data_IF_875973920955
#
_entry.id   IF_875973920955
#
_cell.length_a   1.000
_cell.length_b   1.000
_cell.length_c   1.000
_cell.angle_alpha   90.00
_cell.angle_beta   90.00
_cell.angle_gamma   90.00
#
_symmetry.space_group_name_H-M   'P 1'
#
loop_
_entity.id
_entity.type
_entity.pdbx_description
1 polymer ?
#
# COMPACT_ATOMS: atom_id res chain seq x y z
N UNK A 1 50.71 -2.49 22.35
CA UNK A 1 49.66 -2.20 21.38
C UNK A 1 48.57 -1.75 22.81
N UNK A 2 48.40 -0.81 21.94
CA UNK A 2 46.67 -0.06 22.97
C UNK A 2 45.60 -0.59 22.94
N UNK A 3 44.69 -1.49 24.25
CA UNK A 3 43.61 -2.28 23.57
C UNK A 3 42.73 -1.28 23.38
N UNK A 4 42.16 -1.89 21.89
CA UNK A 4 40.82 -1.19 21.65
C UNK A 4 39.53 -0.95 22.40
N UNK A 5 40.14 0.84 23.11
CA UNK A 5 39.30 0.97 23.78
C UNK A 5 37.41 1.00 23.65
N UNK A 6 37.29 1.03 22.60
CA UNK A 6 36.52 1.43 22.07
C UNK A 6 35.43 2.49 22.57
N UNK A 7 36.02 3.72 22.89
CA UNK A 7 35.67 4.63 23.48
C UNK A 7 35.69 5.73 23.04
N UNK A 8 36.91 5.97 22.39
CA UNK A 8 37.60 7.13 21.86
C UNK A 8 37.62 6.85 20.23
N UNK A 9 37.79 8.13 19.29
CA UNK A 9 38.01 8.08 18.15
C UNK A 9 39.56 7.30 17.76
N UNK A 10 39.90 6.44 16.85
CA UNK A 10 40.82 5.47 16.62
C UNK A 10 41.17 5.77 15.43
N UNK A 11 42.53 5.53 14.87
CA UNK A 11 42.61 6.26 13.20
C UNK A 11 42.77 4.52 12.51
N UNK A 12 42.09 3.34 13.19
CA UNK A 12 41.85 2.09 12.51
C UNK A 12 40.77 2.08 11.45
N UNK A 13 40.00 3.21 10.92
CA UNK A 13 38.74 3.12 10.13
C UNK A 13 39.15 4.18 9.44
N UNK A 14 39.44 4.26 8.06
CA UNK A 14 40.00 5.26 6.81
C UNK A 14 40.13 6.80 7.73
N UNK A 15 41.58 7.07 7.08
CA UNK A 15 42.34 8.41 6.93
C UNK A 15 41.30 9.37 7.86
N UNK A 16 41.18 9.50 9.09
CA UNK A 16 40.63 10.50 10.30
C UNK A 16 41.71 11.08 10.45
N UNK A 17 40.63 12.62 10.28
CA UNK A 17 41.36 13.88 10.70
C UNK A 17 41.83 14.01 11.91
N UNK A 18 43.20 14.58 12.00
CA UNK A 18 43.91 14.40 13.79
C UNK A 18 42.84 15.10 14.65
N UNK A 19 42.32 16.00 14.49
CA UNK A 19 41.66 16.75 15.78
C UNK A 19 40.79 15.75 15.93
N UNK A 20 40.44 15.07 15.41
CA UNK A 20 39.20 13.66 16.11
C UNK A 20 39.34 12.40 16.82
N UNK A 21 40.95 12.21 16.54
CA UNK A 21 41.00 11.77 17.51
C UNK A 21 41.09 11.78 18.83
N UNK A 22 41.18 10.40 19.68
CA UNK A 22 40.88 10.60 21.08
C UNK A 22 39.33 11.00 21.60
N UNK A 23 38.99 11.90 20.79
CA UNK A 23 37.50 12.33 21.03
C UNK A 23 36.54 10.99 21.48
N UNK A 24 35.70 11.80 22.46
CA UNK A 24 34.59 10.20 23.55
C UNK A 24 33.50 9.87 22.04
N UNK A 25 33.32 8.88 22.20
CA UNK A 25 32.65 8.18 21.02
C UNK A 25 30.97 8.25 22.11
N UNK A 26 30.00 8.40 21.25
CA UNK A 26 28.91 8.16 21.63
C UNK A 26 28.87 6.76 21.78
N UNK A 27 27.91 6.49 23.13
CA UNK A 27 27.45 4.87 23.64
C UNK A 27 26.53 4.74 22.67
N UNK A 28 25.85 3.38 22.28
CA UNK A 28 24.81 2.64 21.61
C UNK A 28 23.64 2.97 21.98
N UNK A 29 23.83 2.94 23.75
CA UNK A 29 22.19 3.64 24.22
C UNK A 29 21.64 5.03 23.88
N UNK A 30 23.00 5.95 23.96
CA UNK A 30 22.71 7.25 23.69
C UNK A 30 22.45 7.63 22.23
N UNK A 31 22.71 6.64 21.53
CA UNK A 31 21.97 6.87 19.77
C UNK A 31 20.85 6.41 19.62
N UNK A 32 20.41 5.23 20.45
CA UNK A 32 19.29 4.52 20.18
C UNK A 32 18.25 6.05 21.30
N UNK A 33 18.50 6.36 22.17
CA UNK A 33 17.41 7.08 23.11
C UNK A 33 17.75 8.25 22.01
N UNK A 34 18.88 9.51 21.58
CA UNK A 34 18.54 9.93 20.64
C UNK A 34 17.29 9.77 19.31
N UNK A 35 17.92 8.62 18.43
CA UNK A 35 17.18 8.25 17.98
C UNK A 35 15.52 7.99 17.81
N UNK A 36 14.97 7.87 19.76
CA UNK A 36 13.55 7.71 19.80
C UNK A 36 13.02 8.88 20.20
N UNK A 37 13.82 9.67 20.65
CA UNK A 37 13.80 10.96 20.96
C UNK A 37 12.88 11.77 19.86
N UNK A 38 13.89 11.90 18.40
CA UNK A 38 14.03 12.05 17.00
C UNK A 38 12.57 11.49 16.50
N UNK A 39 11.94 10.43 16.61
CA UNK A 39 10.78 9.48 16.15
C UNK A 39 9.87 10.14 16.45
N UNK A 40 9.65 10.36 18.34
CA UNK A 40 8.86 10.81 18.83
C UNK A 40 8.33 12.31 18.35
N UNK A 41 9.38 13.30 18.24
CA UNK A 41 9.05 14.26 17.58
C UNK A 41 8.50 14.52 16.09
N UNK A 42 9.26 13.24 15.61
CA UNK A 42 8.37 13.31 14.09
C UNK A 42 7.27 12.70 13.92
N UNK A 43 7.07 11.49 14.94
CA UNK A 43 5.20 11.51 15.23
C UNK A 43 4.46 12.10 15.54
N UNK A 44 5.09 12.76 16.74
CA UNK A 44 3.95 14.37 16.57
C UNK A 44 3.95 15.13 15.69
N UNK A 45 5.14 15.51 15.21
CA UNK A 45 4.73 16.13 13.49
C UNK A 45 3.68 15.49 12.75
N UNK A 46 3.80 14.22 12.33
CA UNK A 46 3.06 13.52 11.62
C UNK A 46 1.58 14.10 12.07
N UNK A 47 1.15 14.01 13.15
CA UNK A 47 -0.14 14.12 13.88
C UNK A 47 -0.79 15.67 13.21
N UNK A 48 -0.24 16.66 12.54
CA UNK A 48 -0.51 18.03 12.03
C UNK A 48 -1.14 17.97 10.49
N UNK A 49 -1.11 16.82 10.15
CA UNK A 49 -2.37 16.56 8.99
C UNK A 49 -1.02 16.66 7.43
N UNK A 50 -1.39 16.22 6.06
CA UNK A 50 -0.56 16.56 5.32
C UNK A 50 -0.51 18.03 4.67
N UNK A 51 -1.34 18.75 4.95
CA UNK A 51 -1.51 19.90 4.60
C UNK A 51 -0.98 21.06 5.58
N UNK A 52 -0.51 20.85 6.62
CA UNK A 52 0.53 21.56 7.26
C UNK A 52 1.96 20.96 7.35
N UNK A 53 1.82 19.48 6.93
CA UNK A 53 3.10 18.74 6.77
C UNK A 53 3.70 19.61 5.06
N UNK A 54 3.19 19.64 4.38
CA UNK A 54 3.27 20.33 2.77
C UNK A 54 3.98 21.69 3.08
N UNK A 55 2.93 23.01 3.96
CA UNK A 55 3.11 23.94 4.37
C UNK A 55 5.07 24.07 5.06
N UNK A 56 4.68 23.14 5.96
CA UNK A 56 5.98 23.50 6.74
C UNK A 56 7.28 22.96 6.00
N UNK A 57 6.96 21.75 4.81
CA UNK A 57 8.20 21.66 3.84
C UNK A 57 8.46 22.82 3.11
N UNK A 58 7.65 23.54 2.53
CA UNK A 58 7.69 24.39 1.48
C UNK A 58 8.47 25.62 2.46
N UNK A 59 7.94 26.29 3.99
CA UNK A 59 8.69 27.26 4.51
C UNK A 59 9.94 27.29 4.45
N UNK A 60 10.12 25.65 4.97
CA UNK A 60 11.85 25.21 5.47
C UNK A 60 12.19 25.38 4.24
N UNK A 61 12.54 24.54 3.14
CA UNK A 61 12.90 24.86 1.74
C UNK A 61 13.55 25.98 1.07
N UNK A 62 12.51 27.16 1.21
CA UNK A 62 12.56 28.82 1.00
C UNK A 62 13.30 28.90 1.83
N UNK A 63 13.44 29.33 3.40
CA UNK A 63 14.42 29.41 4.18
C UNK A 63 15.59 28.89 4.02
N UNK A 64 15.93 27.78 3.37
CA UNK A 64 17.09 26.84 3.32
C UNK A 64 18.20 27.69 2.34
N UNK A 65 17.00 28.43 1.30
CA UNK A 65 17.77 28.77 -0.01
C UNK A 65 18.19 30.06 -0.11
N UNK A 66 17.15 30.56 1.22
CA UNK A 66 17.28 31.75 1.31
C UNK A 66 18.77 32.02 1.86
N UNK A 67 19.31 31.01 3.22
CA UNK A 67 20.27 31.94 3.99
C UNK A 67 21.25 31.62 3.36
N UNK A 68 21.75 31.20 1.97
CA UNK A 68 23.28 30.96 1.80
C UNK A 68 23.53 32.19 0.75
N UNK A 69 23.96 33.28 1.45
CA UNK A 69 24.53 34.74 0.71
C UNK A 69 25.77 33.82 -0.15
N UNK A 70 25.29 34.56 -1.56
CA UNK A 70 26.84 34.44 -2.33
C UNK A 70 26.84 35.69 -2.31
N UNK A 71 27.99 36.09 -2.51
CA UNK A 71 29.17 37.44 -2.35
C UNK A 71 28.50 37.96 -3.61
N UNK A 72 27.81 37.90 -4.77
CA UNK A 72 27.74 38.47 -6.48
C UNK A 72 26.17 38.29 -6.25
N UNK A 73 26.07 39.63 -6.36
CA UNK A 73 24.38 40.49 -6.53
C UNK A 73 23.21 39.58 -7.32
N UNK A 74 23.92 39.39 -8.43
CA UNK A 74 23.27 38.54 -9.75
C UNK A 74 22.79 37.23 -8.97
N UNK A 75 23.80 36.92 -8.64
CA UNK A 75 23.71 35.06 -7.98
C UNK A 75 22.72 35.15 -6.66
N UNK A 76 22.43 35.63 -6.02
CA UNK A 76 21.37 36.26 -5.04
C UNK A 76 20.07 36.71 -5.74
N UNK A 77 19.95 37.92 -6.75
CA UNK A 77 19.01 38.07 -7.51
C UNK A 77 17.88 37.10 -8.29
N UNK A 78 18.97 36.22 -9.16
CA UNK A 78 18.32 35.31 -9.71
C UNK A 78 17.78 33.61 -8.61
N UNK A 79 18.15 33.81 -7.57
CA UNK A 79 18.29 32.54 -6.60
C UNK A 79 16.90 32.40 -5.94
N UNK A 80 16.41 33.88 -5.64
CA UNK A 80 15.09 34.45 -4.72
C UNK A 80 13.64 33.90 -5.58
N UNK A 81 14.08 34.21 -6.73
CA UNK A 81 12.98 33.85 -7.26
C UNK A 81 13.17 32.52 -7.90
N UNK A 82 13.91 31.82 -8.25
CA UNK A 82 13.88 30.32 -8.76
C UNK A 82 13.54 29.56 -7.40
N UNK A 83 14.18 29.97 -6.05
CA UNK A 83 13.48 29.12 -5.22
C UNK A 83 12.09 29.09 -4.58
N UNK A 84 12.25 30.11 -4.73
CA UNK A 84 10.06 30.51 -4.75
C UNK A 84 9.22 30.04 -5.25
N UNK A 85 9.37 29.79 -6.92
CA UNK A 85 9.04 29.08 -8.00
C UNK A 85 8.98 27.59 -7.40
N UNK A 86 10.36 27.35 -7.43
CA UNK A 86 10.64 25.57 -6.64
C UNK A 86 9.66 25.55 -5.66
N UNK A 87 9.85 26.60 -4.65
CA UNK A 87 8.83 26.23 -3.39
C UNK A 87 7.18 25.78 -3.55
N UNK A 88 6.93 26.97 -4.41
CA UNK A 88 5.43 27.04 -4.77
C UNK A 88 5.39 25.77 -5.62
N UNK A 89 6.08 25.13 -6.43
CA UNK A 89 6.36 24.05 -7.16
C UNK A 89 5.45 22.83 -6.40
N UNK A 90 6.55 22.63 -5.57
CA UNK A 90 6.73 21.39 -4.27
C UNK A 90 5.76 21.63 -3.65
N UNK A 91 5.27 22.93 -3.09
CA UNK A 91 3.92 22.65 -2.41
C UNK A 91 3.03 22.43 -3.23
N UNK A 92 2.60 22.45 -4.28
CA UNK A 92 1.46 21.77 -4.94
C UNK A 92 1.45 20.91 -5.46
N UNK A 93 2.33 20.31 -5.83
CA UNK A 93 2.98 18.90 -5.80
C UNK A 93 2.12 18.04 -4.54
N UNK A 94 2.67 18.50 -3.91
CA UNK A 94 2.09 17.77 -2.18
C UNK A 94 1.34 18.02 -1.48
N UNK A 95 0.26 18.96 -1.89
CA UNK A 95 -0.85 19.45 -1.92
C UNK A 95 -1.80 18.06 -2.31
N UNK A 96 -1.80 18.34 -3.92
CA UNK A 96 -2.31 17.59 -5.04
C UNK A 96 -1.94 15.57 -4.40
N UNK A 97 -0.83 15.57 -3.63
CA UNK A 97 -0.44 14.07 -3.39
C UNK A 97 -1.50 14.00 -2.22
N UNK A 98 -1.81 14.72 -1.28
CA UNK A 98 -2.89 14.82 0.28
C UNK A 98 -4.04 14.48 -0.52
N UNK A 99 -4.38 15.69 -1.65
CA UNK A 99 -5.51 15.88 -1.71
C UNK A 99 -6.14 14.33 -2.59
N UNK A 100 -5.06 13.61 -3.22
CA UNK A 100 -6.15 12.56 -4.08
C UNK A 100 -5.81 11.16 -2.46
N UNK A 101 -5.33 11.38 -1.85
CA UNK A 101 -5.48 10.30 -0.60
C UNK A 101 -6.05 10.64 0.69
N UNK A 102 -6.57 11.75 0.56
CA UNK A 102 -7.84 12.61 1.47
C UNK A 102 -9.30 11.77 0.98
N UNK A 103 -9.38 11.64 -0.70
CA UNK A 103 -10.37 11.32 -1.59
C UNK A 103 -10.27 9.87 -1.68
N UNK A 104 -9.96 9.05 -0.48
CA UNK A 104 -9.75 7.24 -0.74
C UNK A 104 -10.15 6.61 -1.59
N UNK A 105 -9.83 5.44 -2.76
CA UNK A 105 -10.52 5.24 -3.26
C UNK A 105 -11.81 4.69 -3.24
N UNK A 106 -12.85 5.70 -3.19
CA UNK A 106 -14.28 4.56 -2.78
C UNK A 106 -14.72 4.37 -4.53
N UNK A 107 -14.44 3.03 -4.78
CA UNK A 107 -15.04 1.83 -5.68
C UNK A 107 -16.22 2.03 -5.41
N UNK A 108 -17.08 2.84 -5.66
CA UNK A 108 -18.65 2.61 -6.21
C UNK A 108 -18.75 1.30 -7.07
N UNK A 109 -19.04 0.17 -6.19
CA UNK A 109 -19.58 -0.72 -6.74
C UNK A 109 -20.85 -0.23 -7.39
N UNK A 110 -21.25 -0.08 -8.43
CA UNK A 110 -22.77 0.39 -8.99
C UNK A 110 -22.93 -1.35 -8.97
N UNK A 111 -24.15 -1.53 -8.15
CA UNK A 111 -25.15 -2.82 -8.00
C UNK A 111 -26.38 -2.08 -9.07
N UNK A 112 -26.49 -2.26 -10.26
CA UNK A 112 -26.38 -1.83 -11.32
C UNK A 112 -26.24 -3.35 -12.05
N UNK A 113 -26.99 -4.53 -11.74
CA UNK A 113 -26.65 -5.51 -12.47
C UNK A 113 -28.51 -6.67 -12.36
N UNK A 114 -29.77 -5.20 -12.27
CA UNK A 114 -30.77 -5.82 -12.59
C UNK A 114 -31.33 -5.47 -13.66
N UNK A 115 -31.52 -6.22 -14.78
CA UNK A 115 -32.27 -5.26 -15.52
C UNK A 115 -33.65 -5.47 -15.27
N UNK A 116 -34.76 -4.20 -15.41
CA UNK A 116 -35.82 -4.08 -14.89
C UNK A 116 -36.43 -3.69 -16.63
N UNK A 117 -37.38 -4.84 -17.04
CA UNK A 117 -37.55 -4.49 -18.17
C UNK A 117 -38.76 -3.89 -18.00
N UNK A 118 -39.29 -2.39 -18.07
CA UNK A 118 -40.45 -2.14 -17.13
C UNK A 118 -42.05 -2.42 -18.65
N UNK A 119 -41.69 -3.33 -18.98
CA UNK A 119 -42.78 -4.11 -19.87
C UNK A 119 -42.62 -5.90 -19.86
N UNK A 120 -42.17 -6.22 -18.91
CA UNK A 120 -42.53 -7.83 -18.04
C UNK A 120 -44.56 -7.95 -17.68
N UNK A 121 -44.57 -9.06 -18.18
CA UNK A 121 -46.07 -9.71 -17.31
C UNK A 121 -45.30 -10.06 -16.19
N UNK A 122 -44.43 -10.32 -15.86
CA UNK A 122 -44.01 -10.69 -14.97
C UNK A 122 -43.11 -9.76 -14.03
N UNK A 123 -42.97 -9.09 -12.47
CA UNK A 123 -42.55 -8.75 -11.40
C UNK A 123 -41.32 -9.59 -10.92
N UNK A 124 -40.43 -10.28 -12.03
CA UNK A 124 -39.22 -10.85 -11.14
C UNK A 124 -38.82 -10.45 -9.66
N UNK A 125 -39.01 -8.88 -9.59
CA UNK A 125 -38.31 -8.37 -8.18
C UNK A 125 -39.55 -8.94 -6.98
N UNK A 126 -40.81 -8.65 -7.33
CA UNK A 126 -41.95 -9.51 -6.22
C UNK A 126 -42.15 -10.69 -5.96
N UNK A 127 -41.64 -11.42 -7.27
CA UNK A 127 -41.82 -12.94 -6.95
C UNK A 127 -39.70 -12.99 -6.18
N UNK A 128 -38.89 -12.53 -6.05
CA UNK A 128 -37.33 -12.76 -5.52
C UNK A 128 -37.94 -11.93 -4.48
N UNK A 129 -38.25 -11.34 -3.84
CA UNK A 129 -38.37 -10.56 -2.52
C UNK A 129 -39.56 -11.68 -1.90
N UNK A 130 -40.27 -12.19 -2.04
CA UNK A 130 -41.19 -12.85 -1.60
C UNK A 130 -40.80 -14.34 -1.30
N UNK A 131 -39.68 -14.74 -2.32
CA UNK A 131 -38.96 -16.17 -2.10
C UNK A 131 -37.91 -16.07 -1.04
N UNK A 132 -37.64 -14.83 -1.28
CA UNK A 132 -36.47 -14.61 0.42
C UNK A 132 -37.00 -14.33 1.38
N UNK A 133 -38.48 -14.07 1.57
CA UNK A 133 -38.92 -13.88 2.95
C UNK A 133 -39.55 -15.07 3.55
N UNK A 134 -39.45 -16.06 2.82
CA UNK A 134 -39.38 -18.04 2.91
C UNK A 134 -38.67 -18.05 4.63
N UNK A 135 -39.30 -18.55 5.35
CA UNK A 135 -38.56 -19.05 6.73
C UNK A 135 -38.49 -20.52 6.23
N UNK A 136 -37.30 -21.21 5.71
CA UNK A 136 -36.14 -22.16 5.86
C UNK A 136 -36.28 -23.17 6.56
N UNK A 137 -36.45 -22.74 7.87
CA UNK A 137 -36.00 -23.27 9.01
C UNK A 137 -36.59 -24.56 9.36
N UNK A 138 -38.32 -23.96 9.03
CA UNK A 138 -39.28 -25.31 9.10
C UNK A 138 -39.96 -25.70 7.41
N UNK A 139 -39.38 -27.03 7.71
CA UNK A 139 -39.75 -27.32 6.12
C UNK A 139 -40.55 -27.93 5.93
N UNK A 140 -42.11 -27.92 6.68
CA UNK A 140 -43.19 -27.80 6.73
C UNK A 140 -43.80 -27.06 5.74
N UNK A 141 -43.67 -25.62 6.81
CA UNK A 141 -44.31 -24.12 6.28
C UNK A 141 -43.39 -23.83 5.07
N UNK A 142 -42.13 -24.29 4.97
CA UNK A 142 -41.36 -23.63 3.64
C UNK A 142 -41.94 -23.90 2.54
N UNK A 143 -42.42 -25.67 2.58
CA UNK A 143 -42.29 -26.27 1.54
C UNK A 143 -44.41 -25.88 1.10
N UNK A 144 -45.07 -25.70 2.04
CA UNK A 144 -46.61 -24.99 1.59
C UNK A 144 -46.37 -23.35 1.29
N UNK A 145 -45.63 -22.82 1.53
CA UNK A 145 -45.09 -21.18 1.23
C UNK A 145 -44.86 -21.10 -0.56
N UNK A 146 -43.69 -22.20 -0.72
CA UNK A 146 -43.37 -22.75 -1.87
C UNK A 146 -44.35 -23.27 -3.03
N UNK A 147 -45.24 -24.01 -2.73
CA UNK A 147 -46.31 -24.19 -3.06
C UNK A 147 -47.23 -23.19 -3.81
N UNK A 148 -47.55 -21.98 -2.86
CA UNK A 148 -48.57 -21.19 -2.77
C UNK A 148 -47.33 -19.95 -3.61
N UNK A 149 -46.19 -20.10 -3.78
CA UNK A 149 -45.55 -18.89 -4.59
C UNK A 149 -45.90 -19.54 -6.21
N UNK A 150 -45.51 -20.85 -6.13
CA UNK A 150 -45.51 -21.97 -7.78
C UNK A 150 -47.19 -21.35 -7.57
N UNK A 151 -48.11 -21.92 -7.20
CA UNK A 151 -49.61 -21.39 -7.56
C UNK A 151 -49.58 -20.04 -8.37
N UNK A 152 -49.38 -19.09 -7.43
CA UNK A 152 -49.29 -17.54 -8.10
C UNK A 152 -48.73 -17.50 -8.99
N UNK A 153 -47.58 -17.61 -9.54
CA UNK A 153 -46.88 -18.23 -10.82
C UNK A 153 -47.47 -18.72 -11.59
N UNK A 154 -48.08 -20.13 -11.39
CA UNK A 154 -48.80 -20.60 -12.39
C UNK A 154 -50.43 -20.20 -12.86
N UNK A 155 -51.19 -19.46 -11.83
CA UNK A 155 -51.92 -18.30 -11.74
C UNK A 155 -51.59 -17.46 -13.28
N UNK A 156 -50.24 -16.52 -13.19
CA UNK A 156 -50.53 -15.67 -13.77
C UNK A 156 -49.75 -16.24 -15.55
N UNK A 157 -49.71 -17.61 -15.39
CA UNK A 157 -49.21 -18.21 -16.91
C UNK A 157 -50.85 -18.20 -17.66
N UNK A 158 -51.30 -19.24 -16.70
CA UNK A 158 -53.19 -19.60 -17.55
C UNK A 158 -53.91 -18.65 -17.41
N UNK A 159 -54.24 -17.61 -17.35
CA UNK A 159 -55.02 -16.50 -18.10
C UNK A 159 -54.39 -16.53 -19.49
N UNK A 160 -53.65 -16.80 -19.75
CA UNK A 160 -53.11 -16.50 -21.03
C UNK A 160 -53.12 -18.21 -22.01
N UNK A 161 -53.32 -19.32 -21.31
CA UNK A 161 -53.52 -20.16 -22.20
C UNK A 161 -54.62 -21.16 -22.29
N UNK A 162 -55.49 -20.93 -22.96
CA UNK A 162 -57.31 -21.81 -23.17
C UNK A 162 -56.78 -22.07 -24.57
N UNK A 163 -55.88 -23.55 -25.06
CA UNK A 163 -56.54 -24.31 -25.84
C UNK A 163 -55.18 -25.35 -26.12
N UNK A 164 -56.04 -26.81 -26.04
CA UNK A 164 -55.95 -27.99 -26.92
C UNK A 164 -54.58 -28.68 -26.42
N UNK A 165 -54.07 -29.87 -24.81
CA UNK A 165 -54.54 -31.02 -25.73
C UNK A 165 -53.51 -31.48 -26.33
N UNK A 166 -52.47 -32.07 -25.60
CA UNK A 166 -51.04 -32.42 -26.09
C UNK A 166 -50.91 -33.95 -25.17
N UNK A 167 -51.58 -35.06 -25.99
CA UNK A 167 -51.25 -36.62 -25.30
C UNK A 167 -50.42 -37.60 -25.75
N UNK A 168 -49.94 -37.31 -27.15
CA UNK A 168 -49.52 -38.59 -28.13
C UNK A 168 -47.63 -38.05 -28.60
N UNK A 169 -47.19 -37.42 -27.89
CA UNK A 169 -45.53 -37.04 -28.42
C UNK A 169 -44.42 -38.20 -27.63
N UNK A 170 -44.99 -39.46 -27.52
CA UNK A 170 -43.77 -40.58 -27.29
C UNK A 170 -43.20 -40.84 -28.24
N UNK A 171 -43.48 -41.24 -29.47
CA UNK A 171 -43.06 -41.90 -30.62
C UNK A 171 -42.41 -40.89 -31.90
N UNK A 172 -42.23 -39.66 -30.86
CA UNK A 172 -41.44 -38.57 -31.97
C UNK A 172 -39.94 -38.26 -32.07
N UNK A 173 -39.39 -38.83 -31.38
CA UNK A 173 -38.05 -38.69 -31.33
C UNK A 173 -36.89 -39.87 -31.41
N UNK A 174 -37.32 -40.44 -32.58
CA UNK A 174 -36.20 -41.03 -33.52
C UNK A 174 -35.63 -40.18 -34.61
N UNK A 175 -33.63 -40.08 -33.94
CA UNK A 175 -33.09 -39.39 -34.99
C UNK A 175 -33.35 -38.90 -36.24
N UNK A 176 -33.38 -39.88 -36.97
CA UNK A 176 -34.13 -39.86 -38.51
C UNK A 176 -35.54 -38.47 -38.47
N UNK A 177 -36.18 -38.88 -37.38
CA UNK A 177 -37.53 -37.58 -37.44
C UNK A 177 -37.25 -36.35 -37.30
N UNK A 178 -35.99 -35.98 -36.59
CA UNK A 178 -35.98 -35.00 -35.70
C UNK A 178 -35.07 -34.35 -37.08
N UNK A 179 -33.70 -35.00 -37.96
CA UNK A 179 -33.38 -34.31 -38.89
C UNK A 179 -34.11 -34.10 -39.77
N UNK A 180 -35.42 -34.95 -40.65
CA UNK A 180 -36.21 -34.65 -41.40
C UNK A 180 -37.25 -33.20 -41.42
N UNK A 181 -37.49 -33.31 -39.85
CA UNK A 181 -38.33 -32.04 -38.97
C UNK A 181 -37.81 -30.89 -39.16
N UNK A 182 -36.09 -31.03 -38.92
CA UNK A 182 -35.38 -29.09 -39.18
C UNK A 182 -35.18 -29.39 -40.31
N UNK A 183 -35.04 -30.11 -41.13
CA UNK A 183 -35.06 -30.06 -43.04
C UNK A 183 -36.09 -29.01 -43.03
N UNK A 184 -37.32 -29.84 -43.15
CA UNK A 184 -38.94 -28.95 -43.18
C UNK A 184 -39.26 -27.50 -42.21
N UNK A 185 -38.73 -27.55 -41.35
CA UNK A 185 -38.52 -26.28 -40.68
C UNK A 185 -37.85 -24.98 -41.74
N UNK A 186 -36.80 -25.74 -41.95
CA UNK A 186 -35.32 -25.10 -42.62
C UNK A 186 -36.41 -24.51 -44.16
N UNK A 187 -36.80 -25.18 -44.74
CA UNK A 187 -37.53 -25.18 -46.04
C UNK A 187 -38.92 -24.32 -45.82
N UNK A 188 -39.77 -23.84 -44.80
CA UNK A 188 -40.72 -23.76 -44.41
C UNK A 188 -40.36 -22.13 -44.20
N UNK A 189 -39.34 -21.71 -43.44
CA UNK A 189 -38.81 -20.61 -42.98
C UNK A 189 -38.50 -19.89 -44.19
N UNK A 190 -37.82 -20.40 -45.42
CA UNK A 190 -36.95 -20.08 -46.62
C UNK A 190 -38.72 -19.68 -47.50
N UNK A 191 -39.56 -20.86 -47.09
CA UNK A 191 -40.88 -20.24 -48.53
C UNK A 191 -41.55 -19.06 -47.39
N UNK A 192 -41.31 -18.77 -46.43
CA UNK A 192 -41.85 -17.96 -45.71
C UNK A 192 -43.50 -18.32 -45.28
N UNK A 193 -43.51 -19.86 -45.06
CA UNK A 193 -44.87 -20.26 -44.45
C UNK A 193 -44.78 -20.26 -43.01
N UNK A 194 -45.64 -19.00 -42.44
CA UNK A 194 -45.83 -18.79 -41.14
C UNK A 194 -46.29 -19.71 -40.02
N UNK A 195 -47.08 -20.48 -40.58
CA UNK A 195 -47.98 -21.74 -40.15
C UNK A 195 -46.59 -22.98 -39.91
N UNK A 196 -46.51 -23.36 -41.02
CA UNK A 196 -45.67 -24.52 -40.87
C UNK A 196 -44.83 -24.24 -39.88
N UNK A 197 -43.61 -22.93 -40.55
CA UNK A 197 -42.86 -22.91 -39.59
C UNK A 197 -43.45 -22.94 -37.79
N UNK A 198 -44.20 -21.97 -37.42
CA UNK A 198 -44.70 -22.21 -35.78
C UNK A 198 -44.91 -23.23 -35.13
N UNK A 199 -45.29 -24.12 -35.95
CA UNK A 199 -45.87 -25.67 -35.79
C UNK A 199 -44.95 -26.82 -35.63
N UNK A 200 -43.92 -26.43 -36.32
CA UNK A 200 -42.33 -27.48 -36.28
C UNK A 200 -41.46 -26.57 -34.90
N UNK A 201 -41.58 -24.96 -34.99
CA UNK A 201 -40.98 -24.67 -33.67
C UNK A 201 -41.31 -25.08 -32.65
N UNK A 202 -42.56 -25.49 -32.50
CA UNK A 202 -43.03 -25.59 -31.07
C UNK A 202 -42.82 -27.40 -30.83
N UNK A 203 -42.74 -28.24 -31.63
CA UNK A 203 -42.11 -29.41 -31.64
C UNK A 203 -40.23 -29.97 -31.36
N UNK A 204 -39.40 -28.47 -32.09
CA UNK A 204 -37.99 -28.66 -32.22
C UNK A 204 -37.52 -27.43 -30.82
N UNK A 205 -38.27 -26.91 -30.25
CA UNK A 205 -37.89 -25.76 -28.83
C UNK A 205 -37.43 -26.56 -28.20
N UNK A 206 -38.06 -27.72 -27.23
CA UNK A 206 -37.63 -28.94 -26.39
C UNK A 206 -36.12 -29.16 -26.47
N UNK A 207 -36.41 -29.96 -28.18
CA UNK A 207 -34.31 -30.38 -28.70
C UNK A 207 -33.33 -29.18 -28.20
N UNK A 208 -33.83 -27.84 -29.10
CA UNK A 208 -32.76 -27.18 -28.72
C UNK A 208 -32.43 -26.21 -27.27
N UNK A 209 -33.71 -26.56 -26.77
CA UNK A 209 -33.40 -25.68 -25.44
C UNK A 209 -32.45 -27.02 -24.12
N UNK A 210 -32.70 -27.93 -24.88
CA UNK A 210 -32.36 -29.25 -23.84
C UNK A 210 -30.32 -29.21 -23.87
N UNK A 211 -30.04 -28.60 -25.53
CA UNK A 211 -28.58 -28.46 -25.86
C UNK A 211 -28.49 -27.18 -25.26
N UNK A 212 -29.12 -26.18 -25.21
CA UNK A 212 -28.54 -24.81 -24.69
C UNK A 212 -28.31 -24.85 -23.11
N UNK A 213 -29.32 -25.54 -22.35
CA UNK A 213 -29.19 -25.89 -21.08
C UNK A 213 -28.16 -26.56 -20.38
N UNK A 214 -28.05 -27.55 -21.09
CA UNK A 214 -26.47 -28.35 -21.11
C UNK A 214 -25.20 -27.30 -21.21
N UNK A 215 -25.05 -26.58 -21.91
CA UNK A 215 -23.56 -25.80 -22.38
C UNK A 215 -23.77 -24.50 -20.98
N UNK A 216 -25.20 -23.71 -21.04
CA UNK A 216 -25.19 -22.90 -20.06
C UNK A 216 -25.13 -23.39 -18.39
N UNK A 217 -25.27 -24.73 -17.85
CA UNK A 217 -24.81 -26.08 -16.91
C UNK A 217 -23.40 -25.68 -16.42
N UNK A 218 -22.57 -26.12 -17.62
CA UNK A 218 -20.82 -25.93 -17.55
C UNK A 218 -20.56 -24.80 -17.40
N UNK A 219 -20.83 -23.40 -18.19
CA UNK A 219 -20.87 -22.13 -17.89
C UNK A 219 -21.12 -22.16 -16.27
N UNK A 220 -21.82 -22.22 -15.93
CA UNK A 220 -22.21 -22.29 -14.41
C UNK A 220 -21.55 -23.07 -13.37
N UNK A 221 -21.02 -24.38 -13.44
CA UNK A 221 -20.01 -25.38 -13.18
C UNK A 221 -18.16 -24.49 -13.47
N UNK A 222 -18.18 -24.18 -14.02
CA UNK A 222 -17.26 -23.24 -14.61
C UNK A 222 -16.64 -21.63 -13.78
N UNK A 223 -17.81 -21.50 -13.73
CA UNK A 223 -17.60 -19.67 -12.77
C UNK A 223 -17.84 -20.29 -11.29
N UNK A 224 -18.59 -21.18 -10.96
CA UNK A 224 -18.64 -21.88 -9.76
C UNK A 224 -17.46 -22.29 -9.01
N UNK A 225 -16.65 -23.25 -10.25
CA UNK A 225 -15.28 -23.45 -9.41
C UNK A 225 -14.48 -22.01 -9.52
N UNK A 226 -14.37 -21.24 -10.29
CA UNK A 226 -13.56 -19.83 -10.25
C UNK A 226 -14.00 -19.03 -9.50
N UNK A 227 -15.31 -18.84 -8.71
CA UNK A 227 -15.43 -18.68 -7.36
C UNK A 227 -15.01 -18.94 -5.97
N UNK A 228 -15.33 -20.46 -6.02
CA UNK A 228 -14.54 -20.73 -5.18
C UNK A 228 -13.22 -21.23 -5.28
N UNK A 229 -12.31 -20.88 -5.98
CA UNK A 229 -11.08 -20.56 -6.25
C UNK A 229 -10.53 -19.24 -5.55
N UNK A 230 -11.40 -17.77 -6.11
CA UNK A 230 -11.34 -16.67 -5.90
C UNK A 230 -11.63 -16.56 -4.04
N UNK A 231 -12.48 -17.62 -3.22
CA UNK A 231 -12.41 -17.37 -2.25
C UNK A 231 -11.81 -18.25 -1.76
N UNK A 232 -11.28 -19.13 -1.92
CA UNK A 232 -9.67 -19.85 -1.27
C UNK A 232 -9.00 -19.19 -1.38
N UNK A 233 -8.20 -17.80 -2.45
CA UNK A 233 -7.34 -16.98 -2.47
C UNK A 233 -7.38 -15.89 -1.67
N UNK A 234 -8.69 -15.46 -1.49
CA UNK A 234 -9.24 -14.39 -0.35
C UNK A 234 -8.98 -14.84 1.34
N UNK A 235 -9.25 -16.02 1.61
CA UNK A 235 -9.26 -16.76 2.69
C UNK A 235 -7.65 -16.71 3.28
N UNK A 236 -6.68 -17.15 2.12
CA UNK A 236 -5.11 -16.97 2.86
C UNK A 236 -4.61 -15.40 2.67
N UNK A 237 -5.38 -14.21 1.53
CA UNK A 237 -5.04 -13.49 2.39
C UNK A 237 -5.72 -12.60 3.29
N UNK A 238 -6.88 -13.64 3.94
CA UNK A 238 -7.16 -12.86 4.89
C UNK A 238 -6.84 -13.24 6.29
N UNK A 239 -6.12 -14.73 6.34
CA UNK A 239 -4.80 -15.06 7.27
C UNK A 239 -3.94 -14.43 7.05
N UNK A 240 -3.67 -13.48 6.15
CA UNK A 240 -2.14 -13.01 5.76
C UNK A 240 -2.50 -11.25 6.70
N UNK A 241 -3.74 -11.13 6.68
CA UNK A 241 -4.04 -9.72 7.23
C UNK A 241 -4.71 -10.04 8.94
N UNK A 242 -4.60 -11.35 9.42
CA UNK A 242 -5.44 -11.53 10.41
C UNK A 242 -3.62 -12.00 11.26
N UNK A 243 -2.80 -12.71 11.15
CA UNK A 243 -1.41 -12.46 11.37
C UNK A 243 -0.03 -11.83 10.58
N UNK A 244 -0.43 -10.22 10.85
CA UNK A 244 0.69 -9.79 10.19
C UNK A 244 1.94 -10.25 11.00
N UNK A 245 2.84 -10.60 10.06
CA UNK A 245 4.41 -10.72 10.70
C UNK A 245 4.81 -9.31 10.81
N UNK A 246 6.11 -9.56 12.36
CA UNK A 246 6.36 -7.82 12.75
C UNK A 246 6.94 -7.22 11.82
N UNK A 247 6.82 -7.63 10.62
CA UNK A 247 7.20 -6.29 8.91
C UNK A 247 5.82 -5.39 8.64
N UNK A 248 4.75 -6.38 8.60
CA UNK A 248 3.76 -5.89 7.84
C UNK A 248 3.47 -5.26 9.48
N UNK A 249 3.31 -5.57 10.21
CA UNK A 249 2.40 -4.36 11.68
C UNK A 249 3.50 -3.11 11.71
N UNK A 250 4.79 -3.63 11.43
CA UNK A 250 5.33 -2.21 11.52
C UNK A 250 4.81 -1.34 9.94
N UNK A 251 4.90 -1.95 9.56
CA UNK A 251 4.57 -1.68 7.75
C UNK A 251 2.97 -0.94 7.94
N UNK A 252 2.00 -1.38 8.17
CA UNK A 252 0.43 -1.07 8.80
C UNK A 252 0.90 0.13 9.97
N UNK A 253 1.09 -0.07 11.05
CA UNK A 253 1.58 1.18 11.64
C UNK A 253 2.28 2.33 11.33
N UNK A 254 3.33 2.35 10.69
CA UNK A 254 4.00 3.31 9.04
C UNK A 254 2.77 3.86 8.46
N UNK A 255 1.85 3.17 7.61
CA UNK A 255 0.65 3.14 6.91
C UNK A 255 -0.31 4.52 7.56
N UNK A 256 -0.45 3.69 9.34
CA UNK A 256 -1.69 4.66 9.99
C UNK A 256 -0.77 5.77 10.76
N UNK A 257 0.42 5.64 10.89
CA UNK A 257 0.95 6.77 11.62
C UNK A 257 1.37 7.92 10.75
N UNK A 258 0.97 7.58 9.28
CA UNK A 258 1.09 9.34 8.22
C UNK A 258 2.33 9.10 7.93
N UNK A 259 3.20 7.97 8.27
CA UNK A 259 4.85 7.57 8.24
C UNK A 259 4.94 6.99 6.39
N UNK A 260 4.47 7.75 5.30
CA UNK A 260 5.12 8.05 4.75
C UNK A 260 6.38 8.24 4.53
N UNK A 261 7.37 7.15 4.35
CA UNK A 261 8.81 7.20 4.72
C UNK A 261 9.62 8.28 4.07
N UNK A 262 9.11 9.46 3.22
CA UNK A 262 9.65 10.53 2.97
C UNK A 262 9.27 11.70 4.34
N UNK A 263 8.53 11.68 4.94
CA UNK A 263 8.67 12.82 5.62
C UNK A 263 9.39 12.52 7.12
N UNK A 264 9.79 11.57 7.85
CA UNK A 264 10.72 11.09 8.49
C UNK A 264 12.50 11.51 8.00
N UNK A 265 12.43 11.51 6.63
CA UNK A 265 13.63 11.12 5.76
C UNK A 265 14.00 12.52 5.87
N UNK A 266 13.25 13.32 5.53
CA UNK A 266 12.83 15.14 5.21
C UNK A 266 13.86 15.40 6.84
N UNK A 267 12.68 15.37 7.71
CA UNK A 267 12.84 15.72 9.50
C UNK A 267 14.41 15.35 9.72
N UNK A 268 15.18 14.04 9.41
CA UNK A 268 16.52 14.03 9.72
C UNK A 268 17.24 14.43 8.59
N UNK A 269 17.14 14.51 7.42
CA UNK A 269 17.83 15.24 6.58
C UNK A 269 18.62 16.98 6.83
N UNK A 270 17.11 17.29 6.84
CA UNK A 270 17.19 18.44 7.23
C UNK A 270 17.34 18.68 8.61
N UNK A 271 17.02 18.59 9.59
CA UNK A 271 17.50 18.64 11.48
C UNK A 271 19.38 18.22 11.24
N UNK A 272 19.45 17.39 10.50
CA UNK A 272 21.03 17.24 10.45
C UNK A 272 21.97 17.79 9.93
N UNK A 273 21.35 18.49 8.90
CA UNK A 273 22.40 19.68 7.66
C UNK A 273 21.83 20.63 8.75
N UNK A 274 20.98 21.40 9.06
CA UNK A 274 20.32 22.51 9.94
C UNK A 274 21.42 22.43 10.78
N UNK A 275 21.35 21.68 12.23
CA UNK A 275 21.88 22.05 13.16
C UNK A 275 23.35 21.11 13.21
N UNK A 276 24.24 21.04 11.68
CA UNK A 276 25.56 20.42 11.53
C UNK A 276 25.87 19.58 12.57
N UNK A 277 25.00 18.53 12.34
CA UNK A 277 25.22 17.21 12.77
C UNK A 277 24.67 16.87 14.13
N UNK A 278 23.80 17.83 14.56
CA UNK A 278 23.09 17.48 16.11
C UNK A 278 21.36 17.13 15.60
N UNK A 279 20.53 16.43 15.63
CA UNK A 279 19.01 16.66 15.37
C UNK A 279 18.69 17.06 16.50
N UNK A 280 17.62 17.58 17.47
CA UNK A 280 16.95 18.08 18.24
C UNK A 280 17.15 16.58 19.59
N UNK A 281 16.77 15.63 19.18
CA UNK A 281 17.12 14.16 20.50
C UNK A 281 18.81 14.17 20.41
N UNK A 282 19.65 14.09 19.48
CA UNK A 282 21.02 14.27 19.90
C UNK A 282 21.59 15.09 19.89
N UNK A 283 20.89 17.15 20.00
CA UNK A 283 21.55 17.72 20.78
C UNK A 283 21.16 17.90 22.57
N UNK A 284 19.63 17.14 22.18
CA UNK A 284 19.37 16.94 23.75
C UNK A 284 20.23 16.30 24.87
N UNK A 285 20.84 14.74 24.09
CA UNK A 285 21.59 13.72 24.54
C UNK A 285 23.13 14.42 24.28
N UNK A 286 23.40 15.75 24.25
CA UNK A 286 24.93 16.30 23.65
C UNK A 286 25.44 15.23 22.93
N UNK A 287 24.69 14.46 21.94
CA UNK A 287 25.77 13.66 20.87
C UNK A 287 26.23 14.34 19.19
N UNK A 288 26.73 14.36 18.59
CA UNK A 288 27.12 15.09 17.64
C UNK A 288 27.40 14.46 16.77
N UNK A 289 27.55 14.03 15.31
CA UNK A 289 27.94 13.38 14.37
C UNK A 289 28.40 14.36 13.61
N UNK A 290 29.84 14.02 13.41
CA UNK A 290 31.22 14.55 12.74
C UNK A 290 31.39 13.74 11.70
N UNK A 291 32.05 14.67 10.48
CA UNK A 291 32.66 13.86 9.55
C UNK A 291 33.96 13.57 9.57
N UNK A 292 34.67 12.32 8.94
CA UNK A 292 36.03 12.31 9.60
C UNK A 292 36.94 13.44 9.09
N UNK A 293 36.60 13.61 7.77
CA UNK A 293 37.62 14.88 7.60
C UNK A 293 37.37 16.40 8.37
N UNK A 294 36.41 16.29 9.41
CA UNK A 294 36.20 17.46 10.45
C UNK A 294 35.29 18.53 9.95
N UNK A 295 34.72 17.94 8.80
CA UNK A 295 33.75 19.03 8.19
C UNK A 295 32.47 19.21 8.27
N UNK A 296 31.73 20.48 8.53
CA UNK A 296 30.39 20.58 9.26
C UNK A 296 29.56 19.50 7.67
N UNK A 297 28.65 18.56 8.51
CA UNK A 297 27.18 18.19 7.97
C UNK A 297 26.79 18.94 6.73
N UNK A 298 26.68 18.21 5.46
CA UNK A 298 25.96 18.89 4.37
C UNK A 298 24.78 18.64 4.06
N UNK A 299 23.60 18.81 3.56
CA UNK A 299 22.67 18.07 3.04
C UNK A 299 22.85 16.66 2.21
N UNK A 300 23.77 17.02 1.18
CA UNK A 300 24.56 15.56 0.13
C UNK A 300 24.21 14.53 1.76
N UNK A 301 25.69 14.93 2.12
CA UNK A 301 25.87 13.85 3.35
C UNK A 301 24.96 13.35 4.43
N UNK A 302 24.19 14.26 4.68
CA UNK A 302 22.77 14.22 5.55
C UNK A 302 22.06 12.98 4.60
N UNK A 303 21.62 13.03 3.24
CA UNK A 303 21.41 11.99 2.62
C UNK A 303 21.76 11.21 2.47
N UNK A 304 22.55 10.97 2.20
CA UNK A 304 23.55 9.43 2.03
C UNK A 304 23.61 8.84 2.91
N UNK A 305 23.63 9.74 4.96
CA UNK A 305 23.73 8.77 5.91
C UNK A 305 22.16 8.62 6.06
N UNK A 306 20.96 9.12 5.82
CA UNK A 306 19.72 8.94 5.98
C UNK A 306 19.73 7.22 4.99
N UNK A 307 19.89 7.90 3.47
CA UNK A 307 19.89 6.12 2.79
C UNK A 307 21.06 4.70 3.65
N UNK A 308 21.24 5.29 4.08
CA UNK A 308 22.46 3.85 4.84
C UNK A 308 21.37 2.96 5.92
N UNK A 309 20.67 4.09 6.45
CA UNK A 309 19.29 3.31 7.23
C UNK A 309 18.48 2.40 6.39
N UNK A 310 18.16 2.63 5.12
CA UNK A 310 17.74 1.83 4.77
C UNK A 310 18.52 0.41 4.12
N UNK A 311 19.26 0.47 4.04
CA UNK A 311 20.81 -0.29 3.64
C UNK A 311 20.80 -1.42 5.07
N UNK A 312 20.50 -0.61 6.57
CA UNK A 312 20.45 -1.17 7.78
C UNK A 312 19.25 -1.80 8.17
N UNK A 313 18.21 -1.59 7.31
CA UNK A 313 17.09 -2.20 7.32
C UNK A 313 17.18 -3.54 6.46
N UNK A 314 17.71 -3.08 5.50
CA UNK A 314 17.41 -4.04 4.48
C UNK A 314 18.89 -5.56 5.10
N UNK A 315 19.71 -5.02 5.32
CA UNK A 315 20.64 -6.15 6.42
C UNK A 315 19.95 -7.05 7.40
N UNK A 316 18.79 -6.69 7.82
CA UNK A 316 17.70 -7.47 8.93
C UNK A 316 18.41 -6.71 10.31
N UNK A 317 18.55 -5.43 10.36
CA UNK A 317 19.01 -4.89 11.52
C UNK A 317 20.77 -4.69 11.62
N UNK A 318 21.30 -6.00 11.40
CA UNK A 318 22.81 -6.70 11.85
C UNK A 318 23.70 -5.15 11.18
N UNK A 319 23.38 -4.20 10.51
CA UNK A 319 24.32 -3.41 10.17
C UNK A 319 23.97 -2.43 11.35
N UNK A 320 22.98 -1.90 12.07
CA UNK A 320 22.98 -1.30 13.17
C UNK A 320 23.84 -1.71 13.95
N UNK A 321 23.75 -3.11 14.14
CA UNK A 321 24.37 -3.73 15.63
C UNK A 321 25.43 -4.03 15.30
N UNK A 322 26.38 -3.09 14.30
CA UNK A 322 27.94 -3.26 14.21
C UNK A 322 28.32 -2.55 14.95
N UNK A 323 27.47 -0.71 15.46
CA UNK A 323 28.20 -0.24 16.64
C UNK A 323 28.67 -0.67 17.92
N UNK A 324 28.32 -2.02 18.41
CA UNK A 324 28.24 -3.01 19.28
C UNK A 324 30.43 -3.27 19.44
N UNK A 325 30.28 -3.65 18.12
CA UNK A 325 32.07 -4.65 17.96
C UNK A 325 32.50 -3.60 16.98
N UNK A 326 32.13 -2.88 16.14
CA UNK A 326 32.97 -1.83 15.27
C UNK A 326 34.15 -0.79 16.23
N UNK A 327 35.08 -0.74 16.13
CA UNK A 327 36.49 0.25 16.85
C UNK A 327 36.01 1.44 17.15
N UNK A 328 35.44 2.13 16.07
CA UNK A 328 35.25 3.41 15.93
C UNK A 328 33.13 3.04 16.56
N UNK A 329 33.15 2.74 16.73
CA UNK A 329 31.46 2.10 16.70
C UNK A 329 30.56 2.71 15.93
N UNK A 330 31.16 2.84 14.26
CA UNK A 330 30.04 3.02 13.51
C UNK A 330 29.08 2.05 13.08
N UNK A 331 27.51 2.35 12.94
CA UNK A 331 27.02 1.86 12.09
C UNK A 331 27.18 1.59 10.47
N UNK A 332 26.22 0.69 9.93
CA UNK A 332 26.39 0.98 8.19
C UNK A 332 25.99 2.25 7.70
N UNK A 333 24.93 3.40 8.24
CA UNK A 333 24.63 4.31 7.75
C UNK A 333 26.45 5.44 8.24
N UNK A 334 26.44 4.89 9.14
CA UNK A 334 28.23 5.74 9.62
C UNK A 334 29.18 5.84 8.68
N UNK A 335 29.24 4.43 8.11
CA UNK A 335 30.18 4.17 7.43
C UNK A 335 29.79 4.29 6.38
N UNK A 336 29.07 4.43 5.34
CA UNK A 336 28.90 4.54 4.26
C UNK A 336 28.86 6.19 3.89
N UNK A 337 28.33 7.07 4.89
CA UNK A 337 28.31 9.02 5.13
C UNK A 337 30.09 9.27 5.07
N UNK A 338 30.73 8.42 6.20
CA UNK A 338 32.10 8.90 6.52
C UNK A 338 31.68 9.56 7.57
N UNK A 339 31.00 9.24 8.57
CA UNK A 339 30.92 9.75 10.06
C UNK A 339 31.20 9.02 11.19
N UNK A 340 31.45 9.42 11.98
CA UNK A 340 31.69 8.98 13.17
C UNK A 340 30.55 9.57 14.27
N UNK A 341 29.97 9.51 15.67
CA UNK A 341 29.47 10.11 16.57
C UNK A 341 30.10 10.51 17.83
N UNK A 342 30.27 11.49 18.05
CA UNK A 342 31.02 12.06 18.89
C UNK A 342 29.97 12.27 20.84
N UNK A 343 30.45 12.20 21.58
CA UNK A 343 29.72 12.53 22.96
C UNK A 343 30.55 13.74 23.04
N UNK A 344 29.44 14.60 23.46
CA UNK A 344 30.24 16.23 24.08
C UNK A 344 30.23 16.93 24.96
N UNK A 345 29.91 15.70 26.40
CA UNK A 345 29.55 15.96 27.27
C UNK A 345 30.59 16.12 28.14
N UNK A 346 31.39 17.30 28.85
CA UNK A 346 32.30 17.38 29.23
C UNK A 346 33.18 16.82 30.24
N UNK A 347 32.43 16.16 30.98
CA UNK A 347 32.91 15.00 31.88
C UNK A 347 33.44 14.01 30.88
N UNK A 348 33.00 13.56 30.02
CA UNK A 348 33.09 12.54 28.95
C UNK A 348 35.30 13.37 28.40
N UNK A 349 34.69 14.07 27.80
CA UNK A 349 35.60 14.86 27.22
C UNK A 349 37.08 14.81 28.16
N UNK A 350 36.95 15.52 29.11
CA UNK A 350 37.90 15.66 30.66
C UNK A 350 38.30 14.13 30.80
N UNK A 351 37.97 12.91 30.71
CA UNK A 351 37.90 11.61 31.33
C UNK A 351 38.96 11.09 29.89
N UNK A 352 39.05 11.16 28.21
CA UNK A 352 39.33 11.16 27.79
C UNK A 352 40.57 11.92 27.16
N UNK A 353 40.37 13.42 27.92
CA UNK A 353 42.00 14.12 27.54
C UNK A 353 42.92 13.79 27.31
N UNK A 354 43.81 12.80 28.56
CA UNK A 354 45.10 12.20 28.30
C UNK A 354 45.11 11.19 27.16
N UNK A 355 44.32 10.52 26.81
CA UNK A 355 44.53 9.97 25.09
C UNK A 355 44.48 10.55 24.25
N UNK A 356 43.67 11.59 24.16
CA UNK A 356 44.20 12.68 23.03
C UNK A 356 45.27 12.92 22.99
N UNK A 357 46.29 13.48 23.82
CA UNK A 357 47.17 13.83 23.71
C UNK A 357 48.54 13.00 23.48
N UNK A 358 47.70 11.70 24.04
CA UNK A 358 48.87 11.16 23.75
C UNK A 358 48.90 9.76 22.17
N UNK A 359 47.71 10.36 21.70
CA UNK A 359 47.64 10.01 20.14
C UNK A 359 48.10 10.82 19.37
N UNK A 360 48.31 12.37 19.93
CA UNK A 360 48.64 12.95 19.20
C UNK A 360 49.94 13.28 18.75
N UNK A 361 50.70 12.83 20.19
CA UNK A 361 52.23 12.80 20.24
C UNK A 361 52.77 11.69 19.53
N UNK A 362 52.26 10.54 19.52
CA UNK A 362 52.45 9.31 18.94
C UNK A 362 52.31 9.37 17.51
N UNK A 363 52.11 10.26 17.11
CA UNK A 363 52.27 10.56 15.41
C UNK A 363 52.95 11.52 14.82
N UNK A 364 53.39 12.42 15.51
CA UNK A 364 54.64 13.24 15.22
C UNK A 364 56.42 12.36 15.19
#
# INVERSE_FOLDING_TARGET
MIKDPKQIVTPYAFSVHKSLLGLPLATPKRRLAALLIDLFLAAILATFGPYLMATTISVLIFWIAIRTKSETFWKNALRYPTAALFTVLIFFIAYSYASVNDKGIQVKLNDSGVITSENSVLNFGDIASKAMAIDYSDSANAEEAIEQLAREIEASFTENTSNSENRDNMALFSEDNVLSQLESFSISIQQKDTLAADSLREILAPVIASIELEQQSERIRTLKARNKKLKDENEVLEEKVEHPGFITTLKGAAEDFGLGFGWVGIYFIVSLAYFKGQTPGKKLLSIKVVRLNNKDISFWYSFERFGGYAAGVATGLLGFFQVYWDPNRQAIHDKIAGTVVIDKREKRIKKFAYLRNELIDGQE
#
